data_IF_811876064722
#
_entry.id   IF_811876064722
#
_cell.length_a   1.000
_cell.length_b   1.000
_cell.length_c   1.000
_cell.angle_alpha   90.00
_cell.angle_beta   90.00
_cell.angle_gamma   90.00
#
_symmetry.space_group_name_H-M   'P 1'
#
loop_
_entity.id
_entity.type
_entity.pdbx_description
1 polymer ?
#
# COMPACT_ATOMS: atom_id res chain seq x y z
N UNK A 1 7.69 15.27 -19.59
CA UNK A 1 8.21 15.28 -18.08
C UNK A 1 7.20 13.35 -17.79
N UNK A 2 8.34 12.25 -17.88
CA UNK A 2 7.34 10.97 -17.53
C UNK A 2 7.17 10.80 -16.44
N UNK A 3 5.69 10.45 -16.18
CA UNK A 3 5.74 9.84 -15.03
C UNK A 3 6.32 8.76 -14.22
N UNK A 4 7.15 9.29 -13.58
CA UNK A 4 8.03 8.37 -12.60
C UNK A 4 7.14 7.59 -11.78
N UNK A 5 6.41 8.14 -11.01
CA UNK A 5 5.27 7.30 -10.36
C UNK A 5 4.66 5.65 -10.54
N UNK A 6 4.15 6.04 -12.26
CA UNK A 6 3.61 4.92 -12.68
C UNK A 6 4.58 3.93 -12.78
N UNK A 7 6.00 4.62 -13.31
CA UNK A 7 6.77 3.33 -13.78
C UNK A 7 7.49 2.34 -12.21
N UNK A 8 7.42 3.61 -11.21
CA UNK A 8 7.92 2.44 -9.80
C UNK A 8 6.73 1.97 -9.81
N UNK A 9 5.12 1.93 -9.72
CA UNK A 9 4.47 1.35 -9.45
C UNK A 9 4.14 -0.07 -10.41
N UNK A 10 4.93 -0.10 -11.43
CA UNK A 10 4.79 -1.11 -12.21
C UNK A 10 5.86 -2.14 -12.21
N UNK A 11 7.45 -1.72 -11.50
CA UNK A 11 8.17 -2.16 -10.67
C UNK A 11 8.18 -3.12 -9.36
N UNK A 12 7.15 -2.43 -8.59
CA UNK A 12 7.09 -2.86 -7.47
C UNK A 12 5.55 -4.24 -7.91
N UNK A 13 4.85 -3.97 -8.71
CA UNK A 13 3.55 -5.45 -9.34
C UNK A 13 4.88 -6.26 -9.68
N UNK A 14 6.05 -5.61 -10.79
CA UNK A 14 6.57 -6.93 -11.11
C UNK A 14 7.31 -7.96 -10.11
N UNK A 15 8.01 -6.79 -9.19
CA UNK A 15 8.90 -7.55 -7.70
C UNK A 15 7.94 -8.56 -7.38
N UNK A 16 6.77 -8.36 -7.30
CA UNK A 16 5.64 -8.88 -6.49
C UNK A 16 5.59 -10.06 -7.05
N UNK A 17 5.01 -9.98 -8.50
CA UNK A 17 4.94 -10.87 -9.18
C UNK A 17 5.72 -11.91 -9.73
N UNK A 18 7.25 -11.47 -9.55
CA UNK A 18 8.05 -12.35 -9.79
C UNK A 18 9.12 -13.30 -8.23
N UNK A 19 8.28 -12.72 -7.19
CA UNK A 19 8.29 -13.41 -5.90
C UNK A 19 7.63 -14.45 -6.19
N UNK A 20 6.28 -13.85 -6.32
CA UNK A 20 5.29 -15.11 -6.86
C UNK A 20 5.93 -16.22 -7.28
N UNK A 21 6.20 -15.91 -8.65
CA UNK A 21 6.68 -17.28 -9.36
C UNK A 21 7.54 -17.61 -8.83
N UNK A 22 8.81 -17.28 -8.29
CA UNK A 22 10.00 -18.19 -7.56
C UNK A 22 9.32 -19.23 -6.48
N UNK A 23 8.24 -18.79 -5.99
CA UNK A 23 7.47 -19.56 -4.98
C UNK A 23 6.20 -20.41 -5.39
N UNK A 24 5.78 -20.75 -6.68
CA UNK A 24 4.89 -20.98 -7.47
C UNK A 24 4.94 -22.57 -6.68
N UNK A 25 5.54 -23.55 -6.35
CA UNK A 25 5.76 -24.48 -6.28
C UNK A 25 4.68 -25.09 -4.87
N UNK A 26 4.81 -24.31 -4.09
CA UNK A 26 3.94 -23.67 -2.99
C UNK A 26 2.55 -23.22 -3.18
N UNK A 27 2.70 -22.33 -4.24
CA UNK A 27 0.97 -21.63 -4.15
C UNK A 27 0.31 -22.50 -5.19
N UNK A 28 1.09 -23.88 -6.36
CA UNK A 28 0.10 -23.81 -7.11
C UNK A 28 -0.27 -25.69 -6.73
N UNK A 29 0.31 -26.01 -5.34
CA UNK A 29 0.59 -27.43 -4.90
C UNK A 29 -1.20 -27.57 -4.23
N UNK A 30 -1.96 -28.51 -5.24
CA UNK A 30 -3.13 -28.64 -4.70
C UNK A 30 -3.06 -29.21 -3.23
N UNK A 31 -2.46 -30.32 -2.60
CA UNK A 31 -2.26 -30.46 -1.05
C UNK A 31 -1.70 -29.74 -0.53
N UNK A 32 -1.23 -28.55 -0.62
CA UNK A 32 -0.53 -27.35 0.57
C UNK A 32 -2.06 -26.78 0.61
N UNK A 33 -2.59 -26.53 2.26
CA UNK A 33 -3.41 -25.65 3.16
C UNK A 33 -3.35 -24.80 2.49
N UNK A 34 -4.65 -24.10 2.63
CA UNK A 34 -5.06 -22.43 2.51
C UNK A 34 -4.27 -21.52 3.51
N UNK A 35 -4.37 -22.23 4.45
CA UNK A 35 -3.69 -21.37 5.50
C UNK A 35 -2.05 -20.69 5.36
N UNK A 36 -1.23 -22.34 4.87
CA UNK A 36 0.31 -21.51 4.69
C UNK A 36 0.35 -21.11 3.67
N UNK A 37 -0.54 -20.89 2.30
CA UNK A 37 -0.09 -20.29 1.18
C UNK A 37 -0.47 -19.20 1.53
N UNK A 38 -1.54 -18.58 2.49
CA UNK A 38 -1.83 -16.93 3.12
C UNK A 38 -0.48 -16.88 3.68
N UNK A 39 0.44 -17.62 4.43
CA UNK A 39 1.00 -17.25 5.23
C UNK A 39 2.54 -16.90 4.75
N UNK A 40 2.76 -17.50 3.46
CA UNK A 40 3.72 -17.43 2.90
C UNK A 40 3.65 -15.82 2.17
N UNK A 41 2.38 -16.03 1.21
CA UNK A 41 1.75 -14.70 0.67
C UNK A 41 2.14 -13.53 1.40
N UNK A 42 1.66 -13.15 2.65
CA UNK A 42 1.62 -12.07 3.83
C UNK A 42 2.76 -12.11 4.11
N UNK A 43 3.88 -13.31 4.33
CA UNK A 43 5.02 -13.05 4.83
C UNK A 43 6.51 -12.31 3.75
N UNK A 44 6.21 -13.12 2.34
CA UNK A 44 6.98 -12.86 1.36
C UNK A 44 6.47 -12.08 0.13
N UNK A 45 5.38 -12.07 -0.09
CA UNK A 45 4.95 -11.64 -1.12
C UNK A 45 4.19 -10.11 -1.47
N UNK A 46 3.30 -9.56 0.02
CA UNK A 46 3.27 -8.17 0.21
C UNK A 46 4.06 -7.85 0.48
N UNK A 47 5.00 -8.12 1.20
CA UNK A 47 5.98 -6.67 1.71
C UNK A 47 7.09 -6.21 0.70
N UNK A 48 7.61 -7.34 -0.37
CA UNK A 48 7.80 -7.57 -1.63
C UNK A 48 7.23 -6.32 -2.26
N UNK A 49 6.11 -6.78 -2.85
CA UNK A 49 5.52 -5.94 -4.02
C UNK A 49 5.01 -4.75 -3.14
N UNK A 50 4.92 -3.94 -1.88
CA UNK A 50 4.44 -3.16 -1.38
C UNK A 50 6.18 -1.87 -0.42
N UNK A 51 7.10 -2.55 -0.76
CA UNK A 51 8.13 -1.95 0.09
C UNK A 51 8.19 -0.39 -0.24
N UNK A 52 8.08 -0.28 -2.07
CA UNK A 52 8.54 0.97 -1.97
C UNK A 52 6.94 1.99 -2.15
N UNK A 53 5.81 1.69 -1.79
CA UNK A 53 4.36 1.81 -2.08
C UNK A 53 4.29 3.11 -0.44
N UNK A 54 5.01 2.97 0.66
CA UNK A 54 5.27 4.32 1.23
C UNK A 54 5.56 5.01 1.45
N UNK A 55 6.46 5.20 0.03
CA UNK A 55 6.94 6.85 -0.41
C UNK A 55 6.02 7.28 -1.52
N UNK A 56 4.47 6.62 -2.20
CA UNK A 56 4.25 7.16 -3.04
C UNK A 56 3.02 8.00 -2.34
N UNK A 57 2.71 8.89 -3.15
CA UNK A 57 1.07 9.18 -2.98
C UNK A 57 -0.16 8.20 -3.73
N UNK A 58 -0.54 7.66 -2.74
CA UNK A 58 -1.69 6.34 -3.19
C UNK A 58 -2.81 7.28 -3.75
N UNK A 59 -3.27 7.00 -4.87
CA UNK A 59 -4.47 7.25 -5.50
C UNK A 59 -5.11 5.93 -6.14
N UNK A 60 -6.08 6.05 -6.26
CA UNK A 60 -7.58 4.94 -5.91
C UNK A 60 -6.87 4.24 -7.43
N UNK A 61 -6.24 4.72 -8.69
CA UNK A 61 -5.69 4.66 -9.90
C UNK A 61 -4.70 3.25 -9.47
N UNK A 62 -3.66 3.96 -8.60
CA UNK A 62 -2.91 2.68 -8.21
C UNK A 62 -2.63 1.63 -7.38
N UNK A 63 -3.63 2.39 -6.13
CA UNK A 63 -4.84 1.35 -5.43
C UNK A 63 -5.14 0.50 -6.30
N UNK A 64 -5.84 0.88 -7.37
CA UNK A 64 -6.89 -0.89 -8.07
C UNK A 64 -5.60 -1.22 -8.85
N UNK A 65 -4.95 -0.93 -9.62
CA UNK A 65 -3.91 -1.91 -10.39
C UNK A 65 -2.88 -2.81 -9.21
N UNK A 66 -2.75 -2.30 -7.90
CA UNK A 66 -2.22 -3.35 -6.95
C UNK A 66 -2.93 -4.13 -6.59
N UNK A 67 -4.42 -3.88 -6.67
CA UNK A 67 -5.65 -4.82 -6.21
C UNK A 67 -5.59 -5.85 -7.45
N UNK A 68 -5.18 -5.16 -8.49
CA UNK A 68 -5.58 -6.12 -9.63
C UNK A 68 -4.31 -7.11 -9.60
N UNK A 69 -3.42 -6.58 -9.64
CA UNK A 69 -2.42 -7.96 -9.12
C UNK A 69 -2.39 -8.62 -8.38
N UNK A 70 -2.87 -8.33 -7.21
CA UNK A 70 -2.88 -9.21 -6.18
C UNK A 70 -4.08 -10.23 -6.41
N UNK A 71 -5.48 -9.58 -7.34
CA UNK A 71 -6.66 -10.73 -7.29
C UNK A 71 -6.05 -11.61 -8.39
N UNK A 72 -5.31 -11.21 -9.41
CA UNK A 72 -4.79 -12.52 -10.16
C UNK A 72 -3.96 -13.57 -9.79
N UNK A 73 -3.07 -12.84 -8.82
CA UNK A 73 -2.13 -14.27 -7.77
C UNK A 73 -3.22 -15.10 -7.08
N UNK A 74 -4.08 -14.32 -6.38
CA UNK A 74 -5.43 -15.06 -6.00
C UNK A 74 -5.90 -16.10 -6.41
N UNK A 75 -6.34 -15.76 -7.45
CA UNK A 75 -6.89 -16.62 -8.64
C UNK A 75 -5.96 -17.84 -8.81
N UNK A 76 -4.87 -17.65 -9.00
CA UNK A 76 -3.79 -18.39 -9.26
C UNK A 76 -3.60 -19.55 -7.83
N UNK A 77 -3.39 -19.28 -6.50
CA UNK A 77 -3.73 -19.57 -5.54
C UNK A 77 -4.79 -21.15 -5.75
N UNK A 78 -6.03 -20.17 -6.12
CA UNK A 78 -7.28 -21.19 -6.05
C UNK A 78 -7.39 -21.94 -6.94
N UNK A 79 -6.56 -21.95 -7.94
CA UNK A 79 -6.94 -22.38 -9.44
C UNK A 79 -7.93 -22.37 -9.96
N UNK A 80 -8.69 -20.87 -9.96
CA UNK A 80 -9.89 -20.40 -10.52
C UNK A 80 -9.30 -19.65 -12.20
N UNK A 81 -10.07 -19.93 -13.18
CA UNK A 81 -9.93 -18.95 -14.39
C UNK A 81 -11.20 -18.20 -13.97
N UNK A 82 -10.58 -16.88 -15.47
CA UNK A 82 -11.53 -16.07 -15.67
C UNK A 82 -13.16 -16.40 -15.90
N UNK A 83 -13.02 -17.41 -16.92
CA UNK A 83 -14.46 -18.30 -17.08
C UNK A 83 -15.27 -18.42 -16.45
N UNK A 84 -14.24 -18.97 -14.74
CA UNK A 84 -15.75 -19.27 -14.09
C UNK A 84 -16.59 -17.92 -13.20
N UNK A 85 -16.06 -16.85 -13.75
CA UNK A 85 -17.00 -15.74 -13.58
C UNK A 85 -17.43 -15.27 -12.12
N UNK A 86 -16.36 -15.85 -11.28
CA UNK A 86 -16.13 -15.98 -9.83
C UNK A 86 -15.99 -14.39 -9.55
N UNK A 87 -16.68 -13.55 -8.43
CA UNK A 87 -16.36 -12.47 -7.97
C UNK A 87 -15.18 -12.65 -7.11
N UNK A 88 -14.41 -10.72 -7.16
CA UNK A 88 -13.31 -10.63 -6.59
C UNK A 88 -13.40 -11.02 -4.91
N UNK A 89 -14.66 -10.37 -4.53
CA UNK A 89 -14.99 -10.83 -2.92
C UNK A 89 -15.49 -11.99 -2.43
N UNK A 90 -15.62 -12.84 -3.52
CA UNK A 90 -15.90 -14.51 -2.91
C UNK A 90 -14.25 -15.29 -2.83
N UNK A 91 -13.84 -14.41 -3.74
CA UNK A 91 -11.90 -15.16 -3.60
C UNK A 91 -11.58 -14.44 -2.63
N UNK A 92 -11.61 -13.36 -2.20
CA UNK A 92 -10.89 -12.62 -1.22
C UNK A 92 -11.53 -13.15 0.48
N UNK A 93 -12.53 -13.77 0.47
CA UNK A 93 -13.48 -14.43 1.43
C UNK A 93 -12.74 -15.77 1.74
N UNK A 94 -12.65 -16.84 0.79
CA UNK A 94 -11.58 -17.80 0.54
C UNK A 94 -10.39 -17.48 1.26
N UNK A 95 -9.72 -16.84 0.23
CA UNK A 95 -8.07 -16.48 0.76
C UNK A 95 -7.68 -16.01 1.85
N UNK A 96 -8.63 -15.22 2.75
CA UNK A 96 -8.07 -14.37 4.12
C UNK A 96 -6.78 -13.51 4.25
N UNK A 97 -6.24 -13.53 2.38
CA UNK A 97 -4.89 -12.56 2.06
C UNK A 97 -5.13 -11.20 2.79
N UNK A 98 -3.99 -10.31 3.38
CA UNK A 98 -3.91 -9.14 3.74
C UNK A 98 -4.33 -8.13 2.48
N UNK A 99 -5.53 -7.29 2.77
CA UNK A 99 -5.30 -6.79 1.36
C UNK A 99 -4.34 -5.98 1.14
N UNK A 100 -3.60 -5.79 -0.03
CA UNK A 100 -2.59 -4.72 -0.84
C UNK A 100 -2.34 -3.67 -0.16
N UNK A 101 -3.23 -2.64 -0.53
CA UNK A 101 -3.83 -1.28 -0.11
C UNK A 101 -3.56 -0.60 1.49
N UNK A 102 -4.20 -1.87 1.95
CA UNK A 102 -4.28 -1.24 4.48
C UNK A 102 -2.69 -1.67 4.04
N UNK A 103 -2.09 -2.56 4.03
CA UNK A 103 -0.59 -2.52 3.91
C UNK A 103 0.60 -2.08 3.17
N UNK A 104 -0.25 -1.35 2.58
CA UNK A 104 0.82 0.19 2.01
C UNK A 104 0.69 1.10 2.62
N UNK A 105 -0.61 1.78 3.01
CA UNK A 105 -0.90 3.01 3.49
C UNK A 105 -0.52 2.53 5.24
N UNK A 106 -0.75 1.16 6.23
CA UNK A 106 0.01 0.90 7.10
C UNK A 106 0.98 1.13 7.44
N UNK A 107 2.04 0.52 6.19
CA UNK A 107 3.54 1.22 5.62
C UNK A 107 4.09 2.57 5.95
N UNK A 108 2.94 3.32 5.02
CA UNK A 108 3.11 5.13 4.45
C UNK A 108 3.20 5.78 6.09
N UNK A 109 2.20 5.05 6.86
CA UNK A 109 1.69 6.15 8.09
C UNK A 109 2.82 5.61 9.12
N UNK A 110 3.66 4.23 9.52
CA UNK A 110 4.54 4.16 9.92
C UNK A 110 5.71 4.77 9.59
N UNK A 111 5.98 5.02 8.60
CA UNK A 111 7.23 5.77 8.03
C UNK A 111 7.10 7.19 8.05
N UNK A 112 5.46 7.85 8.12
CA UNK A 112 5.53 9.21 8.32
C UNK A 112 5.87 9.77 9.93
N UNK A 113 5.51 8.55 10.88
CA UNK A 113 5.94 8.32 11.97
C UNK A 113 6.91 8.70 12.30
N UNK A 114 7.68 7.62 11.81
CA UNK A 114 9.45 7.45 11.84
C UNK A 114 10.44 8.51 11.22
N UNK A 115 9.96 8.99 10.01
CA UNK A 115 10.81 10.59 9.81
C UNK A 115 10.05 11.87 10.70
N UNK A 116 8.81 11.57 10.86
CA UNK A 116 8.59 12.99 12.14
C UNK A 116 9.66 12.79 13.26
N UNK A 117 9.88 11.95 13.68
CA UNK A 117 10.90 11.65 15.43
C UNK A 117 11.93 10.90 14.41
N UNK A 118 12.30 11.16 13.65
CA UNK A 118 14.02 11.64 13.06
C UNK A 118 14.77 12.47 14.02
N UNK A 119 15.30 12.64 15.10
CA UNK A 119 16.05 13.74 15.10
C UNK A 119 17.13 14.59 14.19
N UNK A 120 17.66 13.76 13.32
CA UNK A 120 18.76 14.72 12.19
C UNK A 120 17.81 14.99 11.26
N UNK A 121 18.82 16.22 11.10
CA UNK A 121 18.40 17.02 9.54
C UNK A 121 18.91 16.03 8.03
N UNK A 122 18.37 14.99 7.68
CA UNK A 122 18.43 14.40 6.57
C UNK A 122 17.74 14.76 5.90
N UNK A 123 17.78 14.56 4.13
CA UNK A 123 16.96 14.98 3.10
C UNK A 123 15.84 14.53 3.06
N UNK A 124 15.40 13.43 4.38
CA UNK A 124 14.26 12.55 4.24
C UNK A 124 13.49 13.41 4.88
N UNK A 125 13.50 13.74 5.97
CA UNK A 125 12.99 14.74 6.92
C UNK A 125 12.46 16.01 6.07
N UNK A 126 14.20 16.40 5.94
CA UNK A 126 13.37 17.97 4.95
C UNK A 126 12.54 17.54 4.29
N UNK A 127 12.86 17.05 3.35
CA UNK A 127 12.06 16.78 1.91
C UNK A 127 10.61 16.81 2.36
N UNK A 128 10.04 15.76 3.58
CA UNK A 128 8.60 15.13 3.95
C UNK A 128 7.93 16.53 4.41
N UNK A 129 9.01 17.36 5.39
CA UNK A 129 8.45 18.30 6.48
C UNK A 129 8.17 19.83 5.12
N UNK A 130 9.17 19.72 3.92
CA UNK A 130 8.99 20.93 2.99
C UNK A 130 7.86 21.26 2.54
N UNK A 131 6.99 22.67 3.17
CA UNK A 131 6.36 23.42 2.75
C UNK A 131 6.44 24.68 1.63
N UNK A 132 6.55 24.93 0.29
CA UNK A 132 6.20 25.71 -0.23
C UNK A 132 5.70 27.32 0.27
N UNK A 133 6.53 28.06 0.67
CA UNK A 133 5.58 29.47 1.05
C UNK A 133 5.58 30.44 0.48
N UNK A 134 6.03 30.50 -1.09
CA UNK A 134 5.85 31.24 -2.06
C UNK A 134 5.11 30.60 -3.27
N UNK A 135 4.48 30.89 -3.77
CA UNK A 135 3.42 30.38 -5.39
C UNK A 135 2.07 30.12 -4.16
N UNK A 136 1.18 29.87 -5.10
CA UNK A 136 -0.19 29.56 -4.95
C UNK A 136 -0.51 28.57 -6.20
N UNK A 137 -0.79 27.19 -5.85
CA UNK A 137 -0.96 25.60 -6.24
C UNK A 137 -2.46 26.44 -7.63
N UNK A 138 -2.43 25.74 -8.67
CA UNK A 138 -3.44 26.02 -9.29
C UNK A 138 -4.75 25.79 -9.12
N UNK A 139 -5.92 26.01 -9.39
CA UNK A 139 -7.42 25.35 -8.60
C UNK A 139 -7.67 24.29 -9.74
N UNK A 140 -8.50 23.09 -9.00
CA UNK A 140 -9.00 22.09 -9.65
C UNK A 140 -8.89 20.65 -9.27
N UNK A 141 -7.98 20.00 -10.09
CA UNK A 141 -7.17 18.32 -10.70
C UNK A 141 -5.50 18.80 -10.48
N UNK A 142 -5.50 19.48 -8.74
CA UNK A 142 -4.06 19.86 -8.21
C UNK A 142 -3.37 17.98 -7.95
N UNK A 143 -2.06 17.82 -8.01
CA UNK A 143 -1.84 16.77 -8.26
C UNK A 143 -1.66 16.34 -6.61
N UNK A 144 -2.08 14.75 -5.86
CA UNK A 144 -1.96 14.64 -4.36
C UNK A 144 -0.28 14.82 -4.02
N UNK A 145 0.14 15.58 -3.35
CA UNK A 145 1.87 15.53 -2.44
C UNK A 145 1.52 14.19 -1.66
N UNK A 146 2.61 13.33 -1.10
CA UNK A 146 2.62 12.62 -0.41
C UNK A 146 1.99 12.71 0.92
N UNK A 147 2.31 14.03 1.52
CA UNK A 147 1.67 14.35 2.94
C UNK A 147 -0.19 14.41 2.94
N UNK A 148 -0.62 14.71 1.99
CA UNK A 148 -1.57 15.46 1.47
C UNK A 148 -2.63 14.02 2.25
N UNK A 149 -2.68 12.70 1.88
CA UNK A 149 -3.55 11.78 2.93
C UNK A 149 -3.45 11.82 4.18
N UNK A 150 -2.11 11.95 4.63
CA UNK A 150 -1.92 12.00 6.39
C UNK A 150 -2.74 12.94 6.38
N UNK A 151 -2.23 14.69 6.30
CA UNK A 151 -3.14 15.63 6.97
C UNK A 151 -4.42 16.30 6.63
N UNK A 152 -4.77 15.09 5.64
CA UNK A 152 -6.04 15.28 5.41
C UNK A 152 -7.02 14.27 6.91
N UNK A 153 -6.24 13.38 7.27
CA UNK A 153 -6.86 12.81 8.29
C UNK A 153 -6.17 13.49 10.15
N UNK A 154 -5.44 13.64 9.90
CA UNK A 154 -4.21 14.50 11.25
C UNK A 154 -4.33 16.14 11.35
N UNK A 155 -5.08 16.54 10.13
CA UNK A 155 -4.25 18.10 9.84
C UNK A 155 -2.42 18.51 9.47
N UNK A 156 -2.80 19.66 9.35
CA UNK A 156 -1.07 20.19 8.52
C UNK A 156 -0.13 19.78 9.83
N UNK A 157 -0.17 19.93 11.03
CA UNK A 157 0.44 19.41 12.07
C UNK A 157 0.85 18.22 12.47
N UNK A 158 0.25 17.16 11.93
CA UNK A 158 0.00 15.94 12.31
C UNK A 158 1.93 15.33 12.33
N UNK A 159 2.56 16.36 12.30
CA UNK A 159 4.19 15.54 12.52
C UNK A 159 4.23 15.88 14.46
N UNK A 160 3.46 16.62 14.78
CA UNK A 160 3.47 17.20 16.36
C UNK A 160 3.26 16.02 16.85
N UNK A 161 1.81 15.49 16.67
CA UNK A 161 1.63 14.28 16.99
C UNK A 161 1.50 13.29 16.60
N UNK A 162 2.99 12.85 15.24
CA UNK A 162 3.38 11.24 15.00
C UNK A 162 4.83 11.61 15.93
N UNK A 163 5.26 12.65 16.58
CA UNK A 163 6.10 12.59 17.90
C UNK A 163 5.62 11.43 18.66
N UNK A 164 4.72 11.73 19.35
CA UNK A 164 4.61 10.36 20.23
C UNK A 164 3.92 9.18 19.49
N UNK A 165 4.78 8.07 19.43
CA UNK A 165 5.09 6.99 19.20
C UNK A 165 4.01 6.36 19.29
N UNK A 166 3.05 6.31 20.59
CA UNK A 166 2.13 5.59 21.09
C UNK A 166 0.66 6.03 20.80
N UNK A 167 0.71 7.61 20.75
CA UNK A 167 -0.65 7.73 20.12
C UNK A 167 -0.43 7.62 18.72
N UNK A 168 0.58 7.79 17.87
CA UNK A 168 0.48 7.88 16.66
C UNK A 168 0.49 5.96 15.80
N UNK A 169 0.64 5.23 16.84
CA UNK A 169 -0.08 4.25 16.47
C UNK A 169 -1.37 3.78 16.91
N UNK A 170 -2.15 4.21 17.69
CA UNK A 170 -3.55 4.13 18.15
C UNK A 170 -4.29 4.41 17.00
N UNK A 171 -3.38 5.80 16.54
CA UNK A 171 -4.72 6.41 15.33
C UNK A 171 -4.87 5.96 14.22
N UNK A 172 -3.45 5.00 13.95
CA UNK A 172 -3.41 4.47 12.77
C UNK A 172 -4.52 3.37 12.17
N UNK A 173 -5.32 3.09 13.02
CA UNK A 173 -6.87 2.23 12.64
C UNK A 173 -7.97 3.50 11.43
N UNK A 174 -8.08 4.69 12.38
CA UNK A 174 -8.79 5.66 11.99
C UNK A 174 -8.45 6.09 10.21
N UNK A 175 -6.60 6.28 10.28
CA UNK A 175 -6.37 6.19 8.47
C UNK A 175 -6.57 5.33 7.89
N UNK A 176 -6.34 3.96 8.05
CA UNK A 176 -6.51 2.78 7.26
C UNK A 176 -7.93 2.68 7.03
N UNK A 177 -9.15 2.70 7.84
CA UNK A 177 -10.55 2.88 7.62
C UNK A 177 -11.04 3.24 6.75
N UNK A 178 -10.40 4.52 6.26
CA UNK A 178 -10.55 5.65 4.88
C UNK A 178 -10.57 4.82 3.85
N UNK A 179 -9.38 4.00 3.80
CA UNK A 179 -9.79 3.00 2.67
C UNK A 179 -10.33 2.13 2.82
N UNK A 180 -10.78 1.79 3.51
CA UNK A 180 -11.58 0.09 3.87
C UNK A 180 -13.44 0.65 2.85
N UNK A 181 -13.55 1.82 3.24
CA UNK A 181 -14.68 2.11 2.68
C UNK A 181 -15.13 2.87 1.48
N UNK A 182 -14.17 2.95 1.36
CA UNK A 182 -14.32 3.30 -0.75
C UNK A 182 -13.92 1.83 -1.14
N UNK A 183 -14.00 1.20 -1.32
CA UNK A 183 -13.51 -0.50 -1.37
C UNK A 183 -14.84 -1.55 -1.54
N UNK A 184 -15.68 -1.39 -0.55
CA UNK A 184 -17.29 -1.98 -1.36
C UNK A 184 -17.76 -1.53 -2.59
#
# INVERSE_FOLDING_TARGET
MKDLTKEEVDISIRAGLSCFGRNREIFLDKNMPLSLKKQVYDQCILPTMTYICQTWSLTKIIGNKLRVAQRAMERKILGIKIKDKIPCKNIRQQTHIKDVVLIAERQKWNWAGHVARMSDNRWTKRATEWQPRIGKRSRGRQPLRWSDSIAKVKGRLWHREAGDKNRWRLVAEGYILQWMDEAS
#
